data_IF_436878748859
#
_entry.id   IF_436878748859
#
_cell.length_a   1.000
_cell.length_b   1.000
_cell.length_c   1.000
_cell.angle_alpha   90.00
_cell.angle_beta   90.00
_cell.angle_gamma   90.00
#
_symmetry.space_group_name_H-M   'P 1'
#
loop_
_entity.id
_entity.type
_entity.pdbx_description
1 polymer ?
#
# COMPACT_ATOMS: atom_id res chain seq x y z
N UNK A 1 -18.16 -30.45 -61.35
CA UNK A 1 -17.87 -30.56 -60.00
C UNK A 1 -17.37 -32.07 -59.82
N UNK A 2 -16.25 -32.19 -59.72
CA UNK A 2 -15.35 -33.11 -58.32
C UNK A 2 -16.17 -34.38 -57.87
N UNK A 3 -15.94 -35.22 -57.55
CA UNK A 3 -14.35 -35.82 -57.33
C UNK A 3 -14.28 -37.31 -58.00
N UNK A 4 -13.45 -37.80 -58.48
CA UNK A 4 -11.94 -38.69 -58.42
C UNK A 4 -11.97 -39.94 -57.79
N UNK A 5 -12.21 -41.07 -58.10
CA UNK A 5 -11.89 -42.07 -58.70
C UNK A 5 -10.84 -42.74 -57.29
N UNK A 6 -11.03 -43.47 -57.12
CA UNK A 6 -10.45 -44.43 -56.05
C UNK A 6 -8.98 -45.19 -56.49
N UNK A 7 -7.99 -45.25 -55.89
CA UNK A 7 -7.25 -46.21 -55.92
C UNK A 7 -6.96 -47.00 -54.33
N UNK A 8 -7.39 -48.48 -54.52
CA UNK A 8 -6.55 -49.57 -53.85
C UNK A 8 -5.04 -49.64 -54.45
N UNK A 9 -4.24 -49.48 -53.77
CA UNK A 9 -3.80 -51.42 -53.50
C UNK A 9 -2.22 -51.06 -52.36
N UNK A 10 -1.92 -52.38 -51.86
CA UNK A 10 -1.42 -52.46 -50.94
C UNK A 10 0.29 -53.12 -50.97
N UNK A 11 1.62 -52.89 -50.21
CA UNK A 11 2.32 -53.66 -50.22
C UNK A 11 3.43 -52.68 -49.45
N UNK A 12 3.32 -53.81 -48.33
CA UNK A 12 4.24 -54.49 -47.77
C UNK A 12 6.17 -53.60 -47.30
N UNK A 13 6.17 -53.01 -46.07
CA UNK A 13 7.79 -53.25 -45.49
C UNK A 13 7.67 -53.31 -44.26
N UNK A 14 8.11 -54.61 -43.57
CA UNK A 14 8.17 -54.94 -42.12
C UNK A 14 9.75 -54.59 -41.73
N UNK A 15 9.54 -54.01 -40.38
CA UNK A 15 10.60 -53.98 -39.57
C UNK A 15 10.60 -53.87 -38.59
N UNK A 16 10.25 -54.98 -37.27
CA UNK A 16 10.12 -54.39 -35.57
C UNK A 16 11.29 -54.04 -35.57
N UNK A 17 11.39 -52.98 -34.69
CA UNK A 17 12.16 -53.39 -33.10
C UNK A 17 11.45 -52.94 -31.70
N UNK A 18 11.90 -54.04 -31.08
CA UNK A 18 11.42 -54.52 -29.82
C UNK A 18 11.03 -53.44 -28.94
N UNK A 19 9.76 -52.92 -28.63
CA UNK A 19 9.18 -52.48 -28.12
C UNK A 19 9.49 -53.43 -26.11
N UNK A 20 9.76 -52.68 -25.25
CA UNK A 20 10.09 -53.51 -24.12
C UNK A 20 8.85 -53.26 -23.41
N UNK A 21 7.89 -54.02 -23.14
CA UNK A 21 6.51 -53.96 -22.42
C UNK A 21 7.17 -54.23 -21.02
N UNK A 22 7.16 -53.51 -20.05
CA UNK A 22 6.42 -54.15 -18.28
C UNK A 22 5.25 -53.93 -18.15
N UNK A 23 4.32 -54.29 -18.35
CA UNK A 23 2.61 -54.39 -18.68
C UNK A 23 2.07 -54.47 -16.89
N UNK A 24 1.03 -53.75 -16.17
CA UNK A 24 0.17 -53.63 -15.37
C UNK A 24 -0.94 -53.09 -15.52
N UNK A 25 -1.77 -53.96 -15.43
CA UNK A 25 -3.21 -53.53 -16.23
C UNK A 25 -3.85 -52.91 -15.02
N UNK A 26 -5.03 -51.82 -15.94
CA UNK A 26 -6.07 -51.37 -15.27
C UNK A 26 -6.98 -50.27 -14.20
N UNK A 27 -7.50 -49.57 -14.86
CA UNK A 27 -8.64 -49.00 -13.74
C UNK A 27 -9.00 -47.81 -13.60
N UNK A 28 -9.63 -46.65 -14.05
CA UNK A 28 -10.23 -45.61 -13.20
C UNK A 28 -9.69 -44.13 -12.96
N UNK A 29 -10.25 -42.79 -13.51
CA UNK A 29 -10.23 -41.77 -12.90
C UNK A 29 -9.40 -41.19 -12.23
N UNK A 30 -9.30 -39.92 -12.29
CA UNK A 30 -8.50 -39.38 -11.39
C UNK A 30 -7.94 -38.34 -12.30
N UNK A 31 -9.13 -37.28 -13.18
CA UNK A 31 -8.07 -35.55 -13.18
C UNK A 31 -8.14 -34.49 -11.90
N UNK A 32 -7.20 -34.73 -11.57
CA UNK A 32 -6.71 -33.96 -10.22
C UNK A 32 -5.81 -32.98 -10.88
N UNK A 33 -6.06 -31.30 -11.37
CA UNK A 33 -5.15 -30.79 -11.56
C UNK A 33 -4.35 -30.21 -10.34
N UNK A 34 -2.45 -30.58 -10.55
CA UNK A 34 -2.14 -29.95 -9.60
C UNK A 34 -2.29 -28.11 -9.99
N UNK A 35 -3.13 -28.02 -9.15
CA UNK A 35 -3.41 -26.48 -8.57
C UNK A 35 -1.16 -25.69 -7.81
N UNK A 36 -1.04 -25.06 -9.15
CA UNK A 36 0.45 -24.59 -8.46
C UNK A 36 0.40 -23.72 -7.72
N UNK A 37 0.86 -23.84 -6.91
CA UNK A 37 0.60 -22.79 -5.33
C UNK A 37 2.16 -21.90 -5.39
N UNK A 38 1.95 -21.29 -5.67
CA UNK A 38 2.82 -19.66 -6.27
C UNK A 38 3.66 -19.47 -5.13
N UNK A 39 5.24 -19.36 -5.33
CA UNK A 39 5.96 -19.25 -4.49
C UNK A 39 6.10 -18.22 -3.27
N UNK A 40 5.60 -19.14 -2.06
CA UNK A 40 6.01 -18.26 -0.76
C UNK A 40 6.66 -17.14 -0.73
N UNK A 41 6.36 -15.72 -1.09
CA UNK A 41 8.02 -15.18 -0.87
C UNK A 41 7.28 -14.28 1.07
N UNK A 42 8.98 -14.04 1.83
CA UNK A 42 9.28 -13.75 2.81
C UNK A 42 7.82 -12.70 3.14
N UNK A 43 7.87 -12.22 2.68
CA UNK A 43 6.40 -11.30 2.64
C UNK A 43 5.25 -11.81 3.35
N UNK A 44 4.65 -12.60 2.23
CA UNK A 44 3.62 -13.79 2.45
C UNK A 44 3.19 -14.50 3.74
N UNK A 45 4.75 -15.28 4.05
CA UNK A 45 5.09 -16.11 5.46
C UNK A 45 4.20 -14.46 6.24
N UNK A 46 5.05 -13.59 6.15
CA UNK A 46 4.85 -12.38 7.13
C UNK A 46 3.49 -12.13 7.70
N UNK A 47 2.76 -12.37 6.29
CA UNK A 47 1.50 -11.58 6.20
C UNK A 47 0.39 -13.26 6.74
N UNK A 48 0.77 -14.16 6.99
CA UNK A 48 0.27 -14.97 7.21
C UNK A 48 0.61 -15.36 8.74
N UNK A 49 1.87 -15.45 9.34
CA UNK A 49 1.88 -15.54 10.64
C UNK A 49 1.09 -13.85 11.57
N UNK A 50 0.88 -12.57 10.57
CA UNK A 50 0.15 -11.91 11.33
C UNK A 50 -1.49 -12.22 11.31
N UNK A 51 -1.61 -12.82 10.20
CA UNK A 51 -3.22 -13.10 10.48
C UNK A 51 -3.43 -14.27 11.33
N UNK A 52 -2.94 -15.29 11.73
CA UNK A 52 -2.79 -15.93 12.72
C UNK A 52 -2.54 -15.13 14.06
N UNK A 53 -2.11 -14.50 14.08
CA UNK A 53 -1.87 -13.73 15.59
C UNK A 53 -3.25 -12.89 15.79
N UNK A 54 -4.12 -12.49 14.66
CA UNK A 54 -5.26 -11.90 14.84
C UNK A 54 -6.54 -13.01 15.58
N UNK A 55 -7.45 -11.94 16.44
CA UNK A 55 -8.84 -12.51 16.88
C UNK A 55 -9.68 -12.84 15.73
N UNK A 56 -10.44 -13.89 15.98
CA UNK A 56 -10.96 -14.14 14.69
C UNK A 56 -12.48 -13.75 14.28
N UNK A 57 -12.39 -12.57 14.62
CA UNK A 57 -13.55 -11.18 13.60
C UNK A 57 -12.80 -10.19 13.29
N UNK A 58 -11.19 -10.27 13.03
CA UNK A 58 -10.65 -9.36 12.36
C UNK A 58 -9.53 -9.64 11.35
N UNK A 59 -9.31 -11.35 11.91
CA UNK A 59 -8.70 -12.67 10.97
C UNK A 59 -9.38 -12.61 9.61
N UNK A 60 -10.82 -12.79 10.03
CA UNK A 60 -11.55 -13.59 9.04
C UNK A 60 -11.67 -11.87 7.77
N UNK A 61 -12.13 -10.46 8.39
CA UNK A 61 -12.10 -9.31 7.36
C UNK A 61 -10.79 -9.20 6.67
N UNK A 62 -9.27 -9.90 7.59
CA UNK A 62 -8.14 -9.50 6.84
C UNK A 62 -7.86 -10.47 5.93
N UNK A 63 -7.98 -11.45 6.22
CA UNK A 63 -7.90 -12.91 5.21
C UNK A 63 -8.91 -12.30 4.23
N UNK A 64 -10.14 -12.17 4.33
CA UNK A 64 -10.73 -11.36 2.85
C UNK A 64 -10.47 -10.15 2.44
N UNK A 65 -9.94 -9.47 2.30
CA UNK A 65 -9.07 -8.29 2.31
C UNK A 65 -8.03 -8.86 1.26
N UNK A 66 -6.88 -9.73 2.08
CA UNK A 66 -5.85 -10.66 1.30
C UNK A 66 -5.89 -11.33 -0.24
N UNK A 67 -7.15 -11.60 0.02
CA UNK A 67 -7.77 -12.90 -1.34
C UNK A 67 -8.16 -11.83 -2.14
N UNK A 68 -8.99 -10.39 -1.80
CA UNK A 68 -9.71 -9.76 -2.88
C UNK A 68 -8.58 -9.27 -3.35
N UNK A 69 -7.54 -8.30 -2.49
CA UNK A 69 -6.41 -8.03 -3.22
C UNK A 69 -5.85 -8.62 -4.27
N UNK A 70 -5.54 -9.77 -4.00
CA UNK A 70 -4.72 -10.91 -4.59
C UNK A 70 -5.06 -11.25 -6.13
N UNK A 71 -6.83 -11.01 -5.81
CA UNK A 71 -7.27 -11.47 -7.03
C UNK A 71 -8.05 -10.28 -8.26
N UNK A 72 -7.45 -9.11 -7.52
CA UNK A 72 -8.44 -7.85 -8.25
C UNK A 72 -7.29 -7.61 -9.67
N UNK A 73 -5.65 -7.66 -9.65
CA UNK A 73 -5.07 -7.41 -10.56
C UNK A 73 -4.07 -8.66 -10.68
N UNK A 74 -3.74 -9.30 -11.84
CA UNK A 74 -2.38 -10.07 -12.07
C UNK A 74 -1.16 -9.60 -11.26
N UNK A 75 -0.68 -8.31 -11.46
CA UNK A 75 0.47 -7.62 -11.13
C UNK A 75 0.51 -7.26 -9.64
N UNK A 76 -0.36 -7.45 -9.05
CA UNK A 76 -0.53 -7.33 -7.32
C UNK A 76 0.71 -8.59 -6.76
N UNK A 77 1.57 -7.76 -5.93
CA UNK A 77 2.11 -8.82 -5.00
C UNK A 77 2.05 -8.50 -3.38
N UNK A 78 2.38 -8.97 -2.68
CA UNK A 78 2.36 -9.24 -1.29
C UNK A 78 3.77 -8.65 -0.90
N UNK A 79 3.89 -6.65 -0.20
CA UNK A 79 4.65 -6.24 0.53
C UNK A 79 4.10 -6.36 1.82
N UNK A 80 5.90 -6.16 2.73
CA UNK A 80 5.83 -5.79 4.38
C UNK A 80 6.44 -4.70 4.83
N UNK A 81 5.56 -3.55 5.18
CA UNK A 81 6.04 -2.30 5.32
C UNK A 81 5.18 -1.53 6.52
N UNK A 82 5.54 -1.87 7.65
CA UNK A 82 5.08 -1.50 8.87
C UNK A 82 3.62 -2.82 8.85
N UNK A 83 3.78 -3.54 8.46
CA UNK A 83 2.18 -4.54 8.46
C UNK A 83 2.37 -4.64 6.82
N UNK A 84 1.34 -5.38 6.76
CA UNK A 84 0.51 -6.35 5.29
C UNK A 84 0.22 -5.11 4.10
N UNK A 85 1.03 -4.92 3.50
CA UNK A 85 0.86 -4.01 1.70
C UNK A 85 0.84 -4.67 0.69
N UNK A 86 0.12 -4.27 -0.12
CA UNK A 86 -0.16 -4.69 -1.58
C UNK A 86 0.51 -3.95 -2.40
N UNK A 87 1.65 -4.61 -3.14
CA UNK A 87 2.39 -3.31 -4.72
C UNK A 87 2.33 -3.81 -5.88
N UNK A 88 1.92 -2.78 -6.67
CA UNK A 88 1.94 -2.80 -8.40
C UNK A 88 2.15 -1.83 -9.03
N UNK A 89 3.67 -1.31 -9.40
CA UNK A 89 4.52 -0.39 -9.87
C UNK A 89 4.68 1.13 -8.90
N UNK A 90 4.57 0.33 -7.07
CA UNK A 90 4.32 1.86 -6.26
C UNK A 90 3.11 0.74 -5.50
N UNK A 91 3.14 1.30 -4.25
CA UNK A 91 2.14 0.76 -2.65
C UNK A 91 0.19 1.32 -3.54
N UNK A 92 -0.19 0.02 -3.69
CA UNK A 92 -1.18 0.37 -3.61
C UNK A 92 -2.44 0.36 -2.84
N UNK A 93 -2.38 -0.47 -2.05
CA UNK A 93 -3.03 -0.48 -0.44
C UNK A 93 -2.39 -1.64 0.95
N UNK A 94 -2.84 -1.22 1.95
CA UNK A 94 -2.63 -2.24 2.70
C UNK A 94 -3.66 -1.69 3.96
N UNK A 95 -3.74 -3.33 4.86
CA UNK A 95 -4.56 -3.17 6.01
C UNK A 95 -4.25 -3.15 7.09
N UNK A 96 -4.75 -3.16 8.27
CA UNK A 96 -4.53 -2.73 9.14
C UNK A 96 -5.01 -2.91 10.54
N UNK A 97 -5.01 -4.36 10.99
CA UNK A 97 -6.37 -4.43 13.08
C UNK A 97 -6.35 -3.54 13.71
N UNK A 98 -7.25 -3.14 14.47
CA UNK A 98 -7.15 -1.99 15.36
C UNK A 98 -7.82 -3.17 16.34
N UNK A 99 -8.41 -2.51 17.77
CA UNK A 99 -9.49 -3.31 18.74
C UNK A 99 -10.72 -3.69 18.30
N UNK A 100 -11.15 -2.45 17.86
CA UNK A 100 -12.42 -2.28 17.21
C UNK A 100 -12.84 -2.32 15.81
N UNK A 101 -12.09 -2.67 14.99
CA UNK A 101 -12.43 -2.40 13.15
C UNK A 101 -10.87 -2.70 12.70
N UNK A 102 -10.99 -3.13 11.31
CA UNK A 102 -9.95 -3.26 10.48
C UNK A 102 -10.34 -2.17 9.41
N UNK A 103 -8.83 -1.23 9.47
CA UNK A 103 -8.58 0.19 8.57
C UNK A 103 -7.78 -0.75 6.85
N UNK A 104 -8.35 -0.21 5.48
CA UNK A 104 -7.46 -0.59 4.69
C UNK A 104 -7.23 0.50 3.80
N UNK A 105 -5.64 0.74 3.86
CA UNK A 105 -5.91 1.89 3.47
C UNK A 105 -5.36 2.09 1.68
N UNK A 106 -5.72 3.08 1.11
CA UNK A 106 -4.98 3.11 -0.14
C UNK A 106 -3.99 4.64 -0.36
N UNK A 107 -2.90 4.16 -1.01
CA UNK A 107 -1.64 4.93 -0.67
C UNK A 107 -1.98 6.11 -1.49
N UNK A 108 -2.09 5.96 -2.85
CA UNK A 108 -2.68 7.13 -3.94
C UNK A 108 -4.48 7.06 -3.71
N UNK A 109 -4.75 7.06 -2.53
CA UNK A 109 -6.46 7.33 -2.41
C UNK A 109 -6.95 8.80 -3.06
N UNK A 110 -6.38 9.54 -2.62
CA UNK A 110 -6.57 11.07 -2.98
C UNK A 110 -6.37 11.01 -4.52
N UNK A 111 -5.83 10.25 -5.38
CA UNK A 111 -5.87 10.52 -6.87
C UNK A 111 -7.29 9.57 -7.43
N UNK A 112 -7.78 8.90 -6.35
CA UNK A 112 -8.11 8.04 -7.41
C UNK A 112 -9.75 8.66 -7.13
N UNK A 113 -10.81 8.42 -7.75
CA UNK A 113 -11.88 8.60 -7.67
C UNK A 113 -13.12 7.77 -7.05
N UNK A 114 -14.10 8.51 -6.19
CA UNK A 114 -15.05 7.76 -5.27
C UNK A 114 -16.69 7.42 -5.67
N UNK A 115 -16.98 7.26 -6.92
CA UNK A 115 -18.25 7.29 -7.38
C UNK A 115 -19.12 6.48 -5.98
N UNK A 116 -18.56 5.44 -5.85
CA UNK A 116 -19.38 4.26 -4.79
C UNK A 116 -19.39 4.98 -3.29
N UNK A 117 -18.60 6.13 -2.93
CA UNK A 117 -18.58 6.60 -1.76
C UNK A 117 -18.03 5.47 -0.50
N UNK A 118 -17.10 4.82 -0.94
CA UNK A 118 -16.05 3.67 0.09
C UNK A 118 -15.40 3.92 1.10
N UNK A 119 -14.65 5.85 0.36
CA UNK A 119 -14.23 5.94 1.40
C UNK A 119 -14.55 6.65 2.74
N UNK A 120 -14.53 5.53 3.67
CA UNK A 120 -15.63 6.33 4.98
C UNK A 120 -14.68 6.57 6.53
N UNK A 121 -13.50 6.55 5.95
CA UNK A 121 -12.38 6.71 7.06
C UNK A 121 -11.07 7.94 6.85
N UNK A 122 -10.49 8.45 8.14
CA UNK A 122 -9.90 9.48 8.02
C UNK A 122 -8.65 9.25 6.97
N UNK A 123 -8.18 10.80 6.60
CA UNK A 123 -7.13 11.17 5.78
C UNK A 123 -6.08 10.95 6.78
N UNK A 124 -5.18 10.13 6.51
CA UNK A 124 -3.82 10.02 7.32
C UNK A 124 -2.76 11.31 6.82
N UNK A 125 -2.88 11.60 6.00
CA UNK A 125 -2.01 12.17 4.86
C UNK A 125 -3.01 12.57 3.90
N UNK A 126 -2.41 13.76 2.87
CA UNK A 126 -2.64 14.40 2.04
C UNK A 126 -3.12 13.89 0.39
N UNK A 127 -2.83 12.18 0.60
CA UNK A 127 -2.51 11.41 -0.43
C UNK A 127 -3.71 10.30 -0.04
N UNK A 128 -3.45 10.14 0.88
CA UNK A 128 -4.06 8.48 1.53
C UNK A 128 -6.05 8.78 1.63
N UNK A 129 -6.52 7.45 1.01
CA UNK A 129 -7.72 7.62 1.58
C UNK A 129 -7.91 6.09 2.38
N UNK A 130 -9.18 5.87 3.23
CA UNK A 130 -9.21 4.61 4.16
C UNK A 130 -10.66 4.23 3.73
N UNK A 131 -10.78 3.05 4.48
CA UNK A 131 -11.88 2.02 4.28
C UNK A 131 -12.60 1.52 5.91
N UNK A 132 -13.38 1.67 6.41
CA UNK A 132 -13.36 0.89 8.07
C UNK A 132 -14.20 -0.30 7.66
N UNK A 133 -13.64 -0.88 8.51
CA UNK A 133 -14.34 -2.15 8.39
C UNK A 133 -14.70 -2.58 9.46
N UNK A 134 -15.98 -3.05 10.20
CA UNK A 134 -16.38 -3.05 11.15
C UNK A 134 -16.73 -4.78 11.71
N UNK A 135 -16.83 -5.24 12.54
CA UNK A 135 -17.41 -6.74 12.67
C UNK A 135 -19.23 -7.03 11.85
N UNK A 136 -19.68 -6.03 11.76
CA UNK A 136 -21.04 -6.43 10.96
C UNK A 136 -21.12 -5.85 9.34
N UNK A 137 -19.42 -5.83 8.98
CA UNK A 137 -20.02 -4.75 7.54
C UNK A 137 -19.29 -6.31 6.86
N UNK A 138 -20.08 -6.31 6.29
CA UNK A 138 -19.95 -7.07 4.20
C UNK A 138 -19.25 -6.86 3.58
N UNK A 139 -18.09 -7.45 3.04
CA UNK A 139 -16.92 -6.40 2.00
C UNK A 139 -17.91 -6.83 0.98
N UNK A 140 -17.88 -6.16 -0.15
CA UNK A 140 -18.41 -6.19 -1.44
C UNK A 140 -17.37 -6.07 -2.42
N UNK A 141 -16.93 -7.62 -2.95
CA UNK A 141 -15.59 -7.99 -3.16
C UNK A 141 -15.54 -7.13 -4.50
N UNK A 142 -16.53 -6.99 -5.38
CA UNK A 142 -16.73 -6.47 -6.61
C UNK A 142 -16.63 -5.22 -6.64
N UNK A 143 -16.69 -4.14 -5.67
CA UNK A 143 -16.34 -2.53 -5.85
C UNK A 143 -15.56 -2.68 -5.07
N UNK A 144 -14.90 -3.31 -4.50
CA UNK A 144 -13.34 -3.10 -3.80
C UNK A 144 -12.37 -3.36 -4.80
N UNK A 145 -12.46 -4.91 -5.48
CA UNK A 145 -12.13 -4.72 -7.08
C UNK A 145 -11.44 -3.64 -7.91
N UNK A 146 -12.73 -2.81 -7.65
CA UNK A 146 -12.54 -2.22 -8.54
C UNK A 146 -12.35 -0.75 -7.95
N UNK A 147 -12.15 -0.68 -6.88
CA UNK A 147 -10.95 0.45 -6.24
C UNK A 147 -9.36 0.10 -6.50
N UNK A 148 -9.03 -1.28 -5.83
CA UNK A 148 -7.94 -1.90 -6.23
C UNK A 148 -7.32 -1.48 -7.83
N UNK A 149 -7.94 -1.99 -8.69
CA UNK A 149 -7.74 -1.93 -9.83
C UNK A 149 -7.76 -0.56 -10.35
N UNK A 150 -8.57 0.44 -9.66
CA UNK A 150 -8.01 2.03 -9.95
C UNK A 150 -6.41 3.06 -9.51
N UNK A 151 -6.28 1.91 -8.00
CA UNK A 151 -5.39 2.02 -7.48
C UNK A 151 -3.90 1.93 -8.25
N UNK A 152 -3.98 0.70 -8.81
CA UNK A 152 -3.01 0.34 -9.90
C UNK A 152 -2.92 0.82 -11.25
N UNK A 153 -3.97 1.56 -12.04
CA UNK A 153 -4.05 2.53 -12.83
C UNK A 153 -3.57 3.76 -12.16
N UNK A 154 -3.89 4.15 -11.25
CA UNK A 154 -3.50 5.66 -11.24
C UNK A 154 -1.44 5.24 -10.69
N UNK A 155 -1.36 4.12 -9.89
CA UNK A 155 0.61 3.90 -10.13
C UNK A 155 1.19 3.81 -11.16
N UNK A 156 0.25 3.04 -12.55
CA UNK A 156 0.90 2.96 -13.94
C UNK A 156 0.77 4.55 -14.26
N UNK A 157 -0.10 5.16 -14.38
CA UNK A 157 0.06 6.53 -14.31
C UNK A 157 1.01 6.94 -14.67
N UNK A 158 2.09 6.79 -13.23
CA UNK A 158 3.32 7.42 -12.97
C UNK A 158 2.87 8.79 -11.65
N UNK A 159 1.52 8.63 -11.15
CA UNK A 159 1.21 9.47 -10.01
C UNK A 159 2.23 9.89 -9.18
N UNK A 160 2.59 10.97 -9.16
CA UNK A 160 3.78 11.89 -8.11
C UNK A 160 2.94 12.62 -7.16
N UNK A 161 3.31 11.94 -5.86
CA UNK A 161 3.22 12.53 -4.66
C UNK A 161 3.72 14.16 -4.31
N UNK A 162 2.84 15.30 -4.63
CA UNK A 162 3.77 16.44 -4.71
C UNK A 162 3.44 17.32 -3.16
N UNK A 163 4.01 16.90 -1.82
CA UNK A 163 3.53 18.23 -0.96
C UNK A 163 3.67 19.38 -1.55
N UNK A 164 2.63 19.71 -0.54
CA UNK A 164 2.44 20.78 0.15
C UNK A 164 3.64 21.90 0.31
N UNK A 165 4.59 21.78 -0.05
CA UNK A 165 5.32 22.87 0.74
C UNK A 165 5.42 24.20 0.08
N UNK A 166 4.16 25.05 0.76
CA UNK A 166 3.97 26.08 0.86
C UNK A 166 4.74 26.64 1.25
N UNK A 167 5.57 27.63 1.54
CA UNK A 167 6.57 28.65 1.78
C UNK A 167 5.46 29.03 3.10
N UNK A 168 4.85 28.88 4.24
CA UNK A 168 4.72 29.77 5.26
C UNK A 168 5.12 30.78 5.73
N UNK A 169 4.38 32.06 5.57
CA UNK A 169 6.30 33.30 6.08
C UNK A 169 5.83 32.86 7.52
N UNK A 170 6.72 33.48 8.05
CA UNK A 170 7.37 33.10 9.35
C UNK A 170 6.01 34.18 10.06
N UNK A 171 5.61 33.77 11.30
CA UNK A 171 4.55 34.38 12.10
C UNK A 171 5.74 35.59 12.58
N UNK A 172 5.08 37.26 12.14
CA UNK A 172 5.49 38.14 13.26
C UNK A 172 6.41 37.55 14.47
N UNK A 173 6.01 37.39 15.59
CA UNK A 173 5.77 37.08 16.62
C UNK A 173 7.19 36.33 16.56
N UNK A 174 6.90 35.43 15.64
CA UNK A 174 8.75 34.15 15.43
C UNK A 174 10.20 35.11 15.52
N UNK A 175 9.95 35.42 14.55
CA UNK A 175 10.89 36.36 13.93
C UNK A 175 11.21 37.69 14.97
N UNK A 176 10.62 38.36 15.35
CA UNK A 176 10.51 39.12 16.74
C UNK A 176 11.43 38.33 18.16
N UNK A 177 11.07 37.29 18.24
CA UNK A 177 11.85 36.70 19.37
C UNK A 177 13.32 36.11 19.01
N UNK A 178 13.39 35.72 17.47
CA UNK A 178 14.42 35.20 16.86
C UNK A 178 15.89 36.31 16.51
N UNK A 179 15.32 37.72 16.31
CA UNK A 179 16.14 38.88 16.22
C UNK A 179 16.78 39.06 17.47
N UNK A 180 16.02 38.89 18.71
CA UNK A 180 16.41 38.81 19.92
C UNK A 180 17.57 37.86 20.48
N UNK A 181 18.13 37.09 19.78
CA UNK A 181 19.31 36.37 19.92
C UNK A 181 20.03 35.69 18.26
N UNK A 182 21.28 36.62 18.06
CA UNK A 182 21.62 36.53 16.92
C UNK A 182 22.17 35.12 16.66
N UNK A 183 21.98 34.15 17.54
CA UNK A 183 22.33 32.68 17.25
C UNK A 183 21.68 32.07 16.69
N UNK A 184 20.62 32.26 17.22
CA UNK A 184 19.32 31.49 16.97
C UNK A 184 18.62 31.99 15.71
N UNK A 185 19.09 33.40 15.28
CA UNK A 185 18.66 33.79 14.17
C UNK A 185 19.41 33.31 12.52
N UNK A 186 20.90 33.24 12.61
CA UNK A 186 21.67 32.93 11.86
C UNK A 186 21.57 31.36 11.36
N UNK A 187 21.15 30.43 12.78
CA UNK A 187 20.78 28.65 12.26
C UNK A 187 19.79 28.76 11.70
N UNK A 188 18.18 29.54 12.01
CA UNK A 188 16.83 29.34 11.35
C UNK A 188 17.58 29.94 9.88
N UNK A 189 18.31 30.83 9.80
CA UNK A 189 17.87 31.53 8.24
C UNK A 189 19.05 30.56 7.56
N UNK A 190 19.51 29.76 7.80
CA UNK A 190 20.70 28.55 7.41
C UNK A 190 20.16 27.38 7.00
N UNK A 191 18.59 27.24 7.92
CA UNK A 191 17.65 25.91 7.66
C UNK A 191 17.16 25.57 6.32
N UNK A 192 16.97 24.58 5.90
CA UNK A 192 16.47 24.69 4.77
C UNK A 192 15.24 25.22 4.58
N UNK A 193 14.46 25.26 3.50
CA UNK A 193 12.71 25.50 3.47
C UNK A 193 12.22 25.22 4.19
N UNK A 194 11.76 23.50 4.01
CA UNK A 194 11.60 22.12 4.93
C UNK A 194 11.51 22.32 6.13
N UNK A 195 12.78 22.46 6.96
CA UNK A 195 13.09 22.54 8.50
C UNK A 195 12.11 23.96 9.03
N UNK A 196 12.56 24.98 8.31
CA UNK A 196 12.06 26.58 8.42
C UNK A 196 10.38 26.35 8.93
N UNK A 197 9.70 25.33 7.34
CA UNK A 197 8.32 25.49 7.32
C UNK A 197 7.68 24.60 8.60
N UNK A 198 8.64 23.56 8.86
CA UNK A 198 7.92 22.65 10.10
C UNK A 198 8.24 23.57 11.58
N UNK A 199 9.18 24.53 11.94
CA UNK A 199 9.11 25.51 12.71
C UNK A 199 7.75 26.70 12.85
N UNK A 200 7.98 27.03 12.11
CA UNK A 200 6.41 27.84 11.52
C UNK A 200 5.45 27.01 11.86
N UNK A 201 4.87 26.24 11.26
CA UNK A 201 3.96 25.06 11.54
C UNK A 201 3.54 24.88 12.91
N UNK A 202 4.76 24.62 13.56
CA UNK A 202 4.59 24.01 15.11
C UNK A 202 4.20 25.76 16.08
N UNK A 203 4.27 27.04 15.34
CA UNK A 203 4.06 28.25 15.67
C UNK A 203 2.15 28.10 15.25
N UNK A 204 2.23 28.23 14.18
CA UNK A 204 0.55 27.82 13.41
C UNK A 204 -0.21 27.26 13.80
N UNK A 205 0.20 25.94 14.56
CA UNK A 205 -1.13 24.96 14.73
C UNK A 205 -1.51 25.21 16.24
N UNK A 206 -0.89 26.40 17.05
CA UNK A 206 -1.52 26.58 18.14
C UNK A 206 -2.90 27.44 18.10
N UNK A 207 -3.47 27.00 18.60
CA UNK A 207 -4.90 27.95 18.64
C UNK A 207 -4.80 29.14 19.54
N UNK A 208 -4.50 28.70 20.74
CA UNK A 208 -4.33 29.39 22.07
C UNK A 208 -3.04 30.38 22.01
N UNK A 209 -2.66 31.62 21.93
CA UNK A 209 -2.12 32.88 22.25
C UNK A 209 -0.94 32.16 23.39
N UNK A 210 -1.02 31.61 24.32
CA UNK A 210 -0.03 31.20 25.88
C UNK A 210 1.17 29.71 25.28
N UNK A 211 -0.05 28.91 23.94
CA UNK A 211 0.42 28.04 23.65
C UNK A 211 1.58 28.25 22.36
N UNK A 212 1.36 29.82 21.51
CA UNK A 212 1.94 30.24 20.92
C UNK A 212 3.51 30.67 21.38
N UNK A 213 3.02 31.50 22.01
CA UNK A 213 4.53 31.79 22.50
C UNK A 213 5.76 31.29 23.63
N UNK A 214 5.01 29.94 24.13
CA UNK A 214 5.50 28.96 24.42
C UNK A 214 6.31 27.82 23.49
N UNK A 215 5.50 27.71 22.42
CA UNK A 215 6.40 26.91 21.41
C UNK A 215 7.31 27.90 20.67
N UNK A 216 7.23 29.01 20.63
CA UNK A 216 8.40 30.07 19.87
C UNK A 216 9.20 30.34 21.73
N UNK A 217 9.50 30.41 22.26
CA UNK A 217 10.27 30.06 23.20
C UNK A 217 11.35 28.95 23.21
N UNK A 218 10.52 27.94 22.73
CA UNK A 218 10.91 26.04 22.80
C UNK A 218 11.72 26.39 21.36
N UNK A 219 11.11 27.53 20.38
CA UNK A 219 11.58 26.86 19.10
C UNK A 219 13.24 27.89 19.13
N UNK A 220 13.48 29.11 20.04
CA UNK A 220 14.56 30.34 20.03
C UNK A 220 15.49 29.44 20.63
N UNK A 221 15.34 28.47 22.06
CA UNK A 221 15.83 27.89 22.60
C UNK A 221 16.93 26.87 21.60
N UNK A 222 15.81 26.08 21.03
CA UNK A 222 16.56 24.84 19.80
C UNK A 222 16.80 25.44 19.00
N UNK A 223 16.95 26.46 18.43
CA UNK A 223 17.88 26.84 17.39
C UNK A 223 19.05 27.63 17.83
N UNK A 224 19.44 28.51 19.22
CA UNK A 224 20.39 28.72 19.84
C UNK A 224 21.39 27.71 20.00
N UNK A 225 20.68 26.56 20.15
CA UNK A 225 21.51 24.92 20.83
C UNK A 225 22.08 24.04 18.72
N UNK A 226 21.48 25.09 18.16
CA UNK A 226 21.77 24.05 16.99
C UNK A 226 21.24 23.15 16.67
N UNK A 227 19.72 22.31 17.38
CA UNK A 227 19.17 21.98 17.26
C UNK A 227 18.13 21.50 15.76
N UNK A 228 17.48 20.77 15.15
CA UNK A 228 16.85 21.04 14.13
C UNK A 228 14.99 20.59 14.63
N UNK A 229 14.29 20.88 14.30
CA UNK A 229 12.63 20.28 14.39
C UNK A 229 12.66 18.61 14.90
N UNK A 230 12.20 17.94 15.27
CA UNK A 230 11.92 16.77 15.84
C UNK A 230 13.26 15.56 15.54
N UNK A 231 14.06 16.41 15.93
CA UNK A 231 15.63 15.44 16.19
C UNK A 231 15.44 14.68 17.12
N UNK A 232 14.36 14.93 18.16
CA UNK A 232 14.05 13.85 19.56
C UNK A 232 13.68 12.46 18.77
N UNK A 233 13.16 12.21 17.48
CA UNK A 233 13.16 10.82 17.19
C UNK A 233 13.81 10.16 16.46
N UNK A 234 15.71 10.62 16.21
CA UNK A 234 16.26 10.07 15.94
C UNK A 234 17.41 8.80 16.76
#
# INVERSE_FOLDING_TARGET
MILAKETKFFSTFFTEKKVKECGGKNTTLGCLKQRMTAPVTPASSKVSAYLESLPEWSRSICAGLRRIALSADPSIYEDWKWGPNYASNGMVCGWSAFKEHVKLTFFNGSAMKDPLGLFNHCVDNDFNRSIKFTRTDKINENQLKQYIRESVAVNKAGFKRVAKNEKADAPPALLAALKKDKKALAFFEALTPGYRNDYIQQVLSAKQEKTKQARIAKIVAACAEGRKPNEQYK
#
